data_IF_983368586261
#
_entry.id   IF_983368586261
#
_cell.length_a   1.000
_cell.length_b   1.000
_cell.length_c   1.000
_cell.angle_alpha   90.00
_cell.angle_beta   90.00
_cell.angle_gamma   90.00
#
_symmetry.space_group_name_H-M   'P 1'
#
loop_
_entity.id
_entity.type
_entity.pdbx_description
1 polymer ?
#
# COMPACT_ATOMS: atom_id res chain seq x y z
N UNK A 1 -17.08 -17.70 1.34
CA UNK A 1 -16.37 -17.14 2.72
C UNK A 1 -15.90 -15.63 2.08
N UNK A 2 -16.36 -15.25 1.53
CA UNK A 2 -15.81 -13.27 2.06
C UNK A 2 -16.28 -12.59 2.24
N UNK A 3 -17.44 -12.48 2.20
CA UNK A 3 -18.51 -11.50 2.29
C UNK A 3 -18.79 -9.98 3.37
N UNK A 4 -17.82 -11.02 4.29
CA UNK A 4 -17.73 -10.26 5.62
C UNK A 4 -16.68 -8.67 5.23
N UNK A 5 -15.66 -8.86 4.70
CA UNK A 5 -14.33 -8.29 4.57
C UNK A 5 -14.88 -7.10 3.51
N UNK A 6 -16.12 -7.29 2.60
CA UNK A 6 -16.80 -6.17 1.84
C UNK A 6 -17.58 -5.30 2.23
N UNK A 7 -18.50 -6.03 3.24
CA UNK A 7 -19.47 -5.09 3.78
C UNK A 7 -18.50 -4.28 4.96
N UNK A 8 -17.50 -4.00 5.74
CA UNK A 8 -17.22 -3.35 6.78
C UNK A 8 -15.88 -2.78 6.00
N UNK A 9 -15.09 -2.80 4.75
CA UNK A 9 -14.40 -2.43 4.72
C UNK A 9 -14.43 -2.23 3.09
N UNK A 10 -13.66 -1.18 2.27
CA UNK A 10 -14.21 -0.76 1.24
C UNK A 10 -12.22 -1.63 0.44
N UNK A 11 -12.67 -2.83 -0.42
CA UNK A 11 -12.02 -3.12 -0.98
C UNK A 11 -11.59 -2.33 -2.41
N UNK A 12 -10.42 -2.00 -2.86
CA UNK A 12 -9.98 -1.64 -3.81
C UNK A 12 -9.17 -2.68 -4.74
N UNK A 13 -9.86 -2.62 -5.90
CA UNK A 13 -9.37 -2.92 -7.33
C UNK A 13 -7.64 -2.53 -7.61
N UNK A 14 -6.96 -3.48 -8.01
CA UNK A 14 -5.50 -2.94 -8.94
C UNK A 14 -5.71 -2.65 -10.39
N UNK A 15 -6.10 -1.83 -10.17
CA UNK A 15 -6.49 -0.91 -11.50
C UNK A 15 -5.00 -0.92 -13.11
N UNK A 16 -4.92 -0.36 -13.69
CA UNK A 16 -3.72 -0.19 -14.21
C UNK A 16 -3.12 0.92 -13.98
N UNK A 17 -3.59 1.93 -13.00
CA UNK A 17 -2.88 3.18 -12.38
C UNK A 17 -2.19 2.73 -11.30
N UNK A 18 -2.85 1.96 -10.97
CA UNK A 18 -2.02 1.33 -9.16
C UNK A 18 -1.10 0.69 -9.55
N UNK A 19 -1.53 -0.39 -10.98
CA UNK A 19 -0.17 -1.12 -11.54
C UNK A 19 1.10 -0.58 -11.63
N UNK A 20 0.79 0.57 -12.56
CA UNK A 20 2.11 1.32 -13.20
C UNK A 20 2.70 1.93 -11.78
N UNK A 21 1.93 2.56 -10.95
CA UNK A 21 2.57 3.12 -9.99
C UNK A 21 3.32 2.20 -9.30
N UNK A 22 2.71 1.43 -8.83
CA UNK A 22 3.42 0.47 -7.94
C UNK A 22 4.59 -0.35 -8.43
N UNK A 23 4.79 -0.41 -10.27
CA UNK A 23 6.26 -0.71 -10.47
C UNK A 23 7.32 0.33 -10.24
N UNK A 24 6.23 2.08 -10.33
CA UNK A 24 7.55 2.76 -10.51
C UNK A 24 8.29 2.62 -8.83
N UNK A 25 7.19 2.27 -7.45
CA UNK A 25 7.59 2.28 -6.73
C UNK A 25 8.63 1.33 -6.51
N UNK A 26 8.09 0.17 -6.87
CA UNK A 26 9.16 -1.46 -6.58
C UNK A 26 10.56 -0.96 -7.55
N UNK A 27 10.94 -0.42 -8.65
CA UNK A 27 12.21 0.39 -9.15
C UNK A 27 12.63 1.07 -8.45
N UNK A 28 12.22 2.27 -7.92
CA UNK A 28 12.68 3.14 -6.74
C UNK A 28 13.27 3.07 -5.84
N UNK A 29 12.14 2.06 -4.93
CA UNK A 29 12.92 1.73 -3.68
C UNK A 29 13.07 0.10 -3.38
N UNK A 30 13.03 -0.39 -4.52
CA UNK A 30 13.28 -2.20 -4.70
C UNK A 30 12.75 -2.98 -3.56
N UNK A 31 11.83 -2.07 -3.09
CA UNK A 31 10.67 -3.22 -2.16
C UNK A 31 9.98 -4.15 -3.09
N UNK A 32 9.27 -4.90 -2.13
CA UNK A 32 8.47 -6.48 -2.78
C UNK A 32 7.27 -5.94 -3.71
N UNK A 33 6.91 -6.68 -4.27
CA UNK A 33 5.68 -6.16 -5.47
C UNK A 33 4.64 -5.98 -3.93
N UNK A 34 4.57 -7.00 -3.20
CA UNK A 34 3.14 -6.60 -3.04
C UNK A 34 3.08 -5.13 -1.96
N UNK A 35 4.31 -4.55 -1.31
CA UNK A 35 4.38 -3.80 -0.45
C UNK A 35 4.49 -2.49 -1.60
N UNK A 36 4.57 -2.95 -3.06
CA UNK A 36 4.69 -1.59 -3.89
C UNK A 36 3.25 -1.35 -4.21
N UNK A 37 2.76 -2.20 -4.31
CA UNK A 37 1.56 -2.22 -4.72
C UNK A 37 0.48 -1.60 -3.51
N UNK A 38 0.45 -1.72 -1.93
CA UNK A 38 0.21 -0.99 -0.77
C UNK A 38 0.47 0.00 -0.54
N UNK A 39 1.71 0.36 -0.92
CA UNK A 39 2.69 1.74 -1.04
C UNK A 39 1.23 2.45 -2.33
N UNK A 40 1.48 1.98 -3.24
CA UNK A 40 1.00 2.93 -4.32
C UNK A 40 -0.63 2.92 -4.53
N UNK A 41 -1.01 2.19 -3.67
CA UNK A 41 -2.46 2.54 -3.18
C UNK A 41 -2.95 3.02 -2.31
N UNK A 42 -1.91 2.93 -1.01
CA UNK A 42 -2.39 4.14 0.03
C UNK A 42 -1.77 5.50 -0.62
N UNK A 43 -0.76 5.80 -1.28
CA UNK A 43 -0.32 7.15 -1.90
C UNK A 43 -1.62 7.57 -2.72
N UNK A 44 -2.23 6.79 -3.64
CA UNK A 44 -3.11 7.35 -4.62
C UNK A 44 -4.37 7.69 -3.70
N UNK A 45 -4.39 7.01 -2.87
CA UNK A 45 -6.17 7.10 -2.15
C UNK A 45 -5.69 8.54 -0.84
N UNK A 46 -4.16 8.87 -0.95
CA UNK A 46 -4.06 9.63 0.30
C UNK A 46 -4.42 9.32 1.91
N UNK A 47 -4.48 7.78 1.95
CA UNK A 47 -4.67 7.18 3.35
C UNK A 47 -3.37 7.26 4.06
N UNK A 48 -3.85 6.47 5.27
CA UNK A 48 -2.23 6.36 6.60
C UNK A 48 -2.42 4.69 6.01
N UNK A 49 -0.98 4.46 6.23
CA UNK A 49 -0.90 3.19 5.64
C UNK A 49 -0.63 2.64 7.40
N UNK A 50 -1.06 1.24 7.58
CA UNK A 50 -0.94 0.74 9.02
C UNK A 50 0.00 -0.42 9.11
N UNK A 51 1.19 -0.28 9.70
CA UNK A 51 2.07 -1.33 9.50
C UNK A 51 3.47 -1.09 10.10
N UNK A 52 4.19 -2.33 10.41
CA UNK A 52 4.78 -2.48 10.95
C UNK A 52 6.58 -2.72 10.00
N UNK A 53 6.11 -3.08 9.23
CA UNK A 53 7.07 -3.46 8.29
C UNK A 53 8.20 -2.34 7.61
N UNK A 54 9.38 -2.38 7.64
CA UNK A 54 10.50 -1.44 7.48
C UNK A 54 10.72 -1.03 6.15
N UNK A 55 10.06 -1.86 5.00
CA UNK A 55 10.23 -1.77 3.85
C UNK A 55 9.06 -0.37 3.38
N UNK A 56 8.70 -0.14 4.24
CA UNK A 56 7.65 0.97 4.03
C UNK A 56 8.50 2.83 4.64
N UNK A 57 9.58 2.15 5.59
CA UNK A 57 9.98 3.35 6.10
C UNK A 57 10.89 4.53 4.69
N UNK A 58 11.65 4.12 3.74
CA UNK A 58 12.18 4.50 2.61
C UNK A 58 11.11 5.19 1.61
N UNK A 59 10.11 4.55 1.78
CA UNK A 59 9.09 5.38 1.17
C UNK A 59 8.45 6.36 0.87
N UNK A 60 8.70 7.90 0.26
CA UNK A 60 8.16 9.36 0.65
C UNK A 60 6.30 9.15 0.55
N UNK A 61 6.81 10.59 0.55
CA UNK A 61 4.84 10.70 0.59
C UNK A 61 3.70 9.70 0.76
N UNK A 62 4.28 8.54 1.80
CA UNK A 62 3.16 8.20 2.30
C UNK A 62 3.06 8.22 4.00
N UNK A 63 1.97 8.39 4.34
CA UNK A 63 1.70 8.41 6.00
C UNK A 63 1.63 7.27 6.64
N UNK A 64 2.87 6.98 7.24
CA UNK A 64 2.41 4.99 7.77
C UNK A 64 2.44 5.57 9.53
N UNK A 65 1.32 4.58 9.77
CA UNK A 65 0.93 4.52 11.16
C UNK A 65 1.63 3.11 11.48
N UNK A 66 2.89 3.11 12.15
CA UNK A 66 3.45 1.91 13.32
C UNK A 66 3.47 1.93 14.53
N UNK A 67 2.85 0.59 14.69
CA UNK A 67 2.44 -0.33 15.70
C UNK A 67 3.95 -0.91 16.64
N UNK A 68 3.69 0.45 17.58
CA UNK A 68 4.96 -0.04 18.68
C UNK A 68 4.24 -1.74 19.51
N UNK A 69 4.95 -2.58 19.19
CA UNK A 69 4.78 -3.44 20.30
C UNK A 69 5.76 -3.15 21.52
#
# INVERSE_FOLDING_TARGET
>A
RGKIICKDFKVVNVDYDVAVRSAELRSKYRIPMADSVIAATAQMHKCTLASDDPHFKQVQDIKVRWFNT
#
